data_IF_155773103074
#
_entry.id   IF_155773103074
#
_cell.length_a   1.000
_cell.length_b   1.000
_cell.length_c   1.000
_cell.angle_alpha   90.00
_cell.angle_beta   90.00
_cell.angle_gamma   90.00
#
_symmetry.space_group_name_H-M   'P 1'
#
loop_
_entity.id
_entity.type
_entity.pdbx_description
1 polymer ?
#
# COMPACT_ATOMS: atom_id res chain seq x y z
N UNK A 1 0.25 -1.94 -4.96
CA UNK A 1 0.41 -3.79 -5.00
C UNK A 1 1.54 -3.90 -4.35
N UNK A 2 1.21 -4.76 -3.28
CA UNK A 2 2.51 -5.58 -2.39
C UNK A 2 3.23 -6.33 -3.28
N UNK A 3 3.02 -6.61 -4.40
CA UNK A 3 4.04 -7.62 -4.76
C UNK A 3 4.85 -7.02 -5.82
N UNK A 4 4.12 -5.82 -6.54
CA UNK A 4 4.60 -5.04 -7.68
C UNK A 4 5.06 -3.96 -7.77
N UNK A 5 4.63 -3.04 -6.38
CA UNK A 5 4.66 -1.68 -6.31
C UNK A 5 3.54 -0.46 -7.16
N UNK A 6 2.76 -1.46 -7.99
CA UNK A 6 2.21 -0.21 -8.71
C UNK A 6 0.56 -0.09 -8.20
N UNK A 7 0.44 1.11 -8.63
CA UNK A 7 -1.17 1.61 -8.04
C UNK A 7 -1.77 1.60 -8.97
N UNK A 8 -2.44 0.60 -9.58
CA UNK A 8 -3.42 0.58 -10.76
C UNK A 8 -4.82 1.15 -10.68
N UNK A 9 -5.14 1.14 -12.05
CA UNK A 9 -6.45 2.14 -12.04
C UNK A 9 -7.42 1.40 -10.80
N UNK A 10 -7.49 -0.15 -11.54
CA UNK A 10 -8.19 -1.40 -10.56
C UNK A 10 -7.98 -1.32 -8.92
N UNK A 11 -7.35 -1.00 -8.68
CA UNK A 11 -7.09 -0.98 -6.92
C UNK A 11 -7.78 -0.52 -6.37
N UNK A 12 -8.13 -0.94 -4.98
CA UNK A 12 -9.25 -0.05 -3.83
C UNK A 12 -8.68 1.21 -3.76
N UNK A 13 -9.25 2.13 -3.87
CA UNK A 13 -9.05 3.65 -3.56
C UNK A 13 -10.59 4.62 -2.74
N UNK A 14 -9.84 5.00 -1.84
CA UNK A 14 -11.07 5.49 -0.81
C UNK A 14 -11.98 5.46 -0.32
N UNK A 15 -12.96 6.23 0.81
CA UNK A 15 -13.82 5.24 1.32
C UNK A 15 -14.77 4.07 0.62
N UNK A 16 -15.08 4.48 -0.95
CA UNK A 16 -16.01 3.48 -1.60
C UNK A 16 -15.24 2.69 -1.86
N UNK A 17 -13.74 2.36 -2.42
CA UNK A 17 -12.85 1.43 -2.19
C UNK A 17 -13.10 0.37 -1.12
N UNK A 18 -13.54 0.82 0.33
CA UNK A 18 -14.03 0.12 1.40
C UNK A 18 -14.75 -1.41 1.57
N UNK A 19 -15.54 -1.28 0.88
CA UNK A 19 -16.10 -2.32 0.13
C UNK A 19 -15.46 -3.82 -0.49
N UNK A 20 -14.69 -3.19 -0.68
CA UNK A 20 -14.18 -4.20 -1.85
C UNK A 20 -13.10 -4.98 -0.47
N UNK A 21 -13.21 -6.86 -0.68
CA UNK A 21 -12.64 -7.58 -0.17
C UNK A 21 -11.26 -7.76 -0.77
N UNK A 22 -11.37 -8.26 -1.96
CA UNK A 22 -10.01 -8.96 -2.87
C UNK A 22 -10.42 -8.39 -4.12
N UNK A 23 -9.34 -8.05 -4.53
CA UNK A 23 -8.97 -7.50 -6.56
C UNK A 23 -7.70 -7.94 -6.90
N UNK A 24 -7.77 -8.61 -7.62
CA UNK A 24 -6.62 -8.74 -8.75
C UNK A 24 -5.79 -7.53 -9.50
N UNK A 25 -4.45 -7.59 -9.14
CA UNK A 25 -4.15 -6.30 -9.71
C UNK A 25 -3.11 -6.33 -11.24
N UNK A 26 -3.73 -5.38 -11.73
CA UNK A 26 -4.20 -4.99 -13.27
C UNK A 26 -2.38 -4.99 -13.89
N UNK A 27 -1.56 -4.97 -13.06
CA UNK A 27 -0.15 -5.23 -13.59
C UNK A 27 0.64 -6.50 -13.49
N UNK A 28 0.48 -7.18 -12.53
CA UNK A 28 1.11 -8.59 -11.63
C UNK A 28 0.26 -9.59 -11.99
N UNK A 29 -0.71 -9.72 -12.29
CA UNK A 29 -1.70 -10.72 -11.98
C UNK A 29 -2.29 -10.96 -10.55
N UNK A 30 -1.17 -10.80 -9.58
CA UNK A 30 -1.64 -11.45 -8.04
C UNK A 30 -3.09 -10.78 -7.56
N UNK A 31 -3.52 -11.81 -6.60
CA UNK A 31 -5.04 -11.57 -6.34
C UNK A 31 -4.59 -11.02 -5.01
N UNK A 32 -5.16 -10.12 -3.98
CA UNK A 32 -5.22 -9.81 -2.94
C UNK A 32 -6.38 -9.30 -2.40
N UNK A 33 -6.27 -9.79 -0.60
CA UNK A 33 -7.56 -9.18 -0.10
C UNK A 33 -6.53 -7.95 0.43
N UNK A 34 -7.68 -6.74 0.35
CA UNK A 34 -7.70 -5.00 0.77
C UNK A 34 -6.66 -5.00 2.03
N UNK A 35 -7.03 -5.67 2.91
CA UNK A 35 -6.40 -5.22 4.71
C UNK A 35 -5.22 -6.20 4.97
N UNK A 36 -5.02 -7.13 4.29
CA UNK A 36 -3.63 -7.50 4.38
C UNK A 36 -2.52 -7.17 3.12
N UNK A 37 -2.98 -6.71 2.15
CA UNK A 37 -2.24 -5.94 1.24
C UNK A 37 -1.71 -4.58 1.91
N UNK A 38 -2.73 -3.99 2.42
CA UNK A 38 -2.57 -2.64 2.78
C UNK A 38 -1.68 -2.71 3.81
N UNK A 39 -1.40 -3.74 5.04
CA UNK A 39 -0.81 -3.98 5.85
C UNK A 39 0.50 -4.24 5.42
N UNK A 40 0.95 -4.81 4.29
CA UNK A 40 2.27 -5.27 4.06
C UNK A 40 3.27 -3.54 3.11
N UNK A 41 2.37 -2.80 2.92
CA UNK A 41 2.30 -1.87 1.87
C UNK A 41 2.61 -0.74 2.95
N UNK A 42 1.88 -0.86 4.20
CA UNK A 42 2.44 -0.08 5.65
C UNK A 42 3.67 -0.17 6.08
N UNK A 43 3.77 -2.13 6.31
CA UNK A 43 4.94 -2.50 6.57
C UNK A 43 6.44 -2.32 5.89
N UNK A 44 6.66 -1.86 4.64
CA UNK A 44 7.12 -1.97 3.66
C UNK A 44 7.52 -0.19 4.03
N UNK A 45 6.89 0.99 4.08
CA UNK A 45 6.95 2.33 4.35
C UNK A 45 7.80 2.33 5.14
N UNK A 46 7.33 1.59 6.90
CA UNK A 46 7.95 1.66 7.76
C UNK A 46 9.34 1.25 7.31
N UNK A 47 9.55 0.24 7.00
CA UNK A 47 11.30 -0.24 6.94
C UNK A 47 11.94 0.31 5.75
N UNK A 48 10.99 1.47 4.95
CA UNK A 48 12.13 2.56 4.28
C UNK A 48 12.12 3.86 4.87
N UNK A 49 11.00 4.20 6.03
CA UNK A 49 11.51 5.23 7.27
C UNK A 49 12.71 4.85 7.98
N UNK A 50 13.03 3.77 8.52
CA UNK A 50 14.00 3.16 8.94
C UNK A 50 14.93 3.22 8.67
N UNK A 51 15.24 2.82 7.12
CA UNK A 51 16.22 3.37 6.86
C UNK A 51 17.07 4.71 6.20
N UNK A 52 15.48 5.42 6.05
CA UNK A 52 16.29 6.98 5.88
C UNK A 52 15.97 7.90 7.24
N UNK A 53 16.06 7.05 8.30
CA UNK A 53 16.37 8.05 9.92
C UNK A 53 14.36 8.63 10.33
N UNK A 54 14.80 9.23 11.03
CA UNK A 54 13.52 9.98 11.63
C UNK A 54 14.07 11.84 11.57
N UNK A 55 13.87 12.04 10.63
CA UNK A 55 13.97 13.64 10.66
C UNK A 55 12.81 14.05 11.45
N UNK A 56 13.14 14.71 12.46
CA UNK A 56 11.96 15.68 13.13
C UNK A 56 11.84 17.11 12.33
N UNK A 57 10.82 16.99 11.81
CA UNK A 57 10.35 18.28 11.96
C UNK A 57 11.32 19.23 12.66
N UNK A 58 12.05 20.42 12.37
CA UNK A 58 12.28 21.38 13.27
C UNK A 58 10.85 22.35 13.53
N UNK A 59 10.97 22.48 14.38
CA UNK A 59 9.40 23.32 14.86
C UNK A 59 9.24 23.68 14.32
N UNK A 60 7.94 24.85 14.30
CA UNK A 60 7.50 25.80 13.70
C UNK A 60 6.40 26.18 15.22
#
# INVERSE_FOLDING_TARGET
CSCCGCISHNSPKGRAGLGIREWTCAKCGTTHDRDVNAAKNILALGHERLAGGITAPLGR
#
